data_IF_104820009993
#
_entry.id   IF_104820009993
#
_cell.length_a   1.000
_cell.length_b   1.000
_cell.length_c   1.000
_cell.angle_alpha   90.00
_cell.angle_beta   90.00
_cell.angle_gamma   90.00
#
_symmetry.space_group_name_H-M   'P 1'
#
loop_
_entity.id
_entity.type
_entity.pdbx_description
1 polymer ?
#
# COMPACT_ATOMS: atom_id res chain seq x y z
N UNK A 1 2.35 15.62 -26.94
CA UNK A 1 3.34 15.11 -25.68
C UNK A 1 2.71 14.75 -24.91
N UNK A 2 2.12 13.53 -24.30
CA UNK A 2 1.75 13.22 -23.05
C UNK A 2 3.02 12.88 -22.22
N UNK A 3 3.05 13.17 -20.61
CA UNK A 3 4.60 13.50 -20.31
C UNK A 3 4.11 11.98 -19.47
N UNK A 4 5.07 11.23 -19.46
CA UNK A 4 5.44 10.21 -18.65
C UNK A 4 5.89 10.19 -17.27
N UNK A 5 6.74 11.83 -17.03
CA UNK A 5 6.91 12.64 -16.13
C UNK A 5 5.69 13.02 -15.10
N UNK A 6 4.79 13.02 -15.16
CA UNK A 6 3.53 13.57 -14.81
C UNK A 6 3.05 12.37 -14.09
N UNK A 7 2.93 11.10 -14.54
CA UNK A 7 2.35 10.00 -13.93
C UNK A 7 3.63 9.60 -12.88
N UNK A 8 4.77 9.56 -13.26
CA UNK A 8 6.05 8.97 -12.46
C UNK A 8 5.67 9.98 -11.17
N UNK A 9 5.41 11.59 -11.77
CA UNK A 9 5.46 12.17 -10.57
C UNK A 9 4.34 12.30 -9.42
N UNK A 10 3.17 11.79 -10.07
CA UNK A 10 1.90 11.07 -8.97
C UNK A 10 2.20 9.84 -8.27
N UNK A 11 2.87 8.62 -9.00
CA UNK A 11 3.08 7.49 -8.37
C UNK A 11 4.01 7.62 -7.22
N UNK A 12 5.18 8.58 -7.35
CA UNK A 12 6.17 8.78 -6.24
C UNK A 12 5.50 9.67 -5.09
N UNK A 13 4.88 10.92 -5.26
CA UNK A 13 3.72 11.45 -4.76
C UNK A 13 2.71 10.69 -3.89
N UNK A 14 1.78 9.68 -4.37
CA UNK A 14 1.58 8.60 -3.56
C UNK A 14 1.95 7.70 -2.71
N UNK A 15 3.66 7.54 -3.14
CA UNK A 15 4.37 6.53 -2.01
C UNK A 15 4.83 7.58 -1.12
N UNK A 16 5.07 8.41 -1.25
CA UNK A 16 5.57 9.62 -0.48
C UNK A 16 4.34 9.77 0.32
N UNK A 17 3.28 9.71 0.80
CA UNK A 17 2.03 10.39 1.30
C UNK A 17 2.01 9.24 1.95
N UNK A 18 1.94 8.08 1.89
CA UNK A 18 1.65 6.79 2.03
C UNK A 18 2.53 6.17 3.39
N UNK A 19 3.72 6.41 2.78
CA UNK A 19 5.09 6.23 3.62
C UNK A 19 5.06 7.02 5.21
N UNK A 20 4.62 8.55 4.83
CA UNK A 20 4.48 9.58 6.23
C UNK A 20 3.41 9.22 7.04
N UNK A 21 1.76 8.49 6.37
CA UNK A 21 0.53 7.80 6.85
C UNK A 21 0.87 6.96 8.15
N UNK A 22 2.35 6.27 6.80
CA UNK A 22 2.48 4.53 8.43
C UNK A 22 3.28 5.16 9.23
N UNK A 23 4.11 6.45 9.08
CA UNK A 23 5.42 6.81 10.17
C UNK A 23 4.79 7.19 11.21
N UNK A 24 3.45 7.74 11.03
CA UNK A 24 2.86 8.68 11.73
C UNK A 24 1.80 7.42 12.96
N UNK A 25 1.31 6.08 11.67
CA UNK A 25 0.66 5.09 12.55
C UNK A 25 1.69 4.50 13.52
N UNK A 26 2.79 3.82 13.08
CA UNK A 26 4.41 3.62 13.21
C UNK A 26 4.40 4.36 14.78
N UNK A 27 4.61 5.67 14.81
CA UNK A 27 4.98 6.30 16.29
C UNK A 27 3.99 6.62 17.54
N UNK A 28 1.95 5.91 16.78
CA UNK A 28 1.27 6.11 17.81
C UNK A 28 0.85 4.60 18.21
N UNK A 29 1.45 3.49 17.26
CA UNK A 29 1.27 2.45 17.20
C UNK A 29 0.38 1.74 18.38
N UNK A 30 1.61 1.92 19.56
CA UNK A 30 1.01 1.72 21.08
C UNK A 30 -0.45 2.10 21.57
N UNK A 31 -0.32 3.55 21.66
CA UNK A 31 -1.84 3.65 21.88
C UNK A 31 -3.15 3.64 20.71
N UNK A 32 -3.07 3.05 19.43
CA UNK A 32 -4.00 2.76 18.18
C UNK A 32 -4.09 1.24 18.81
N UNK A 33 -3.28 0.47 19.59
CA UNK A 33 -3.32 -1.15 19.81
C UNK A 33 -2.79 -1.59 19.07
N UNK A 34 -2.03 -1.24 17.88
CA UNK A 34 -1.50 -1.64 16.59
C UNK A 34 -0.34 -2.83 16.75
N UNK A 35 0.17 -2.96 18.04
CA UNK A 35 1.24 -3.89 18.29
C UNK A 35 0.64 -5.68 18.23
N UNK A 36 0.95 -6.86 18.01
CA UNK A 36 0.77 -7.66 18.14
C UNK A 36 0.37 -8.04 16.47
N UNK A 37 -0.29 -9.50 16.61
CA UNK A 37 -0.47 -10.69 15.34
C UNK A 37 -1.77 -10.34 14.66
N UNK A 38 -2.10 -10.19 13.64
CA UNK A 38 -3.62 -9.86 13.21
C UNK A 38 -4.55 -10.45 13.22
N UNK A 39 -4.06 -12.11 13.83
CA UNK A 39 -4.61 -13.83 13.50
C UNK A 39 -4.62 -13.69 12.37
N UNK A 40 -4.20 -13.78 11.56
CA UNK A 40 -3.87 -13.90 10.17
C UNK A 40 -2.51 -14.33 9.50
N UNK A 41 -2.76 -15.60 8.68
CA UNK A 41 -1.59 -16.15 8.09
C UNK A 41 -1.04 -14.93 6.45
N UNK A 42 -0.36 -14.48 6.66
CA UNK A 42 -0.49 -13.64 5.57
C UNK A 42 0.05 -14.09 4.37
N UNK A 43 0.50 -13.50 2.98
CA UNK A 43 0.38 -14.72 1.68
C UNK A 43 1.89 -15.39 1.82
N UNK A 44 3.17 -15.08 2.80
CA UNK A 44 4.11 -15.36 2.25
C UNK A 44 4.08 -16.81 3.74
N UNK A 45 2.89 -17.05 4.52
CA UNK A 45 2.70 -18.14 5.54
C UNK A 45 3.50 -17.88 7.04
N UNK A 46 3.56 -16.63 7.22
CA UNK A 46 4.12 -16.07 8.18
C UNK A 46 2.87 -15.36 9.18
N UNK A 47 3.01 -15.33 10.35
CA UNK A 47 2.18 -14.70 11.23
C UNK A 47 1.99 -13.08 10.86
N UNK A 48 0.75 -12.56 10.08
CA UNK A 48 1.15 -11.07 9.95
C UNK A 48 0.93 -10.08 10.75
N UNK A 49 1.48 -9.08 11.33
CA UNK A 49 1.40 -8.19 12.36
C UNK A 49 0.57 -6.99 12.30
N UNK A 50 -0.56 -6.31 13.13
CA UNK A 50 -1.93 -5.46 12.48
C UNK A 50 -1.12 -4.60 11.71
N UNK A 51 0.19 -3.86 11.95
CA UNK A 51 0.88 -3.20 11.20
C UNK A 51 0.96 -3.27 9.79
N UNK A 52 1.24 -4.49 9.40
CA UNK A 52 1.43 -4.91 7.75
C UNK A 52 0.43 -4.67 7.32
N UNK A 53 -0.95 -5.20 8.07
CA UNK A 53 -2.26 -4.63 7.61
C UNK A 53 -2.38 -3.61 6.94
N UNK A 54 -2.40 -2.72 8.09
CA UNK A 54 -2.53 -1.07 7.90
C UNK A 54 -1.50 -0.66 7.35
N UNK A 55 -0.19 -1.15 7.11
CA UNK A 55 0.69 -0.36 5.96
C UNK A 55 0.20 -0.64 4.61
N UNK A 56 -0.14 -1.93 4.57
CA UNK A 56 -0.70 -2.58 2.99
C UNK A 56 -2.04 -1.73 2.38
N UNK A 57 -3.05 -1.68 3.95
CA UNK A 57 -4.33 -1.07 3.35
C UNK A 57 -4.26 -0.03 2.76
N UNK A 58 -2.82 1.17 3.79
CA UNK A 58 -2.77 2.42 3.18
C UNK A 58 -2.15 2.74 1.82
N UNK A 59 -1.28 1.60 1.27
CA UNK A 59 -0.70 1.49 0.25
C UNK A 59 -1.27 1.07 -1.14
N UNK A 60 -2.22 0.51 -0.89
CA UNK A 60 -3.21 -0.02 -1.94
C UNK A 60 -4.24 1.13 -2.29
N UNK A 61 -5.03 1.62 -1.13
CA UNK A 61 -5.26 3.23 -0.82
C UNK A 61 -4.97 4.21 -1.85
N UNK A 62 -3.80 4.50 -1.68
CA UNK A 62 -3.00 5.76 -2.14
C UNK A 62 -2.69 5.42 -3.72
N UNK A 63 -2.03 4.13 -3.57
CA UNK A 63 -1.65 3.99 -5.34
C UNK A 63 -3.13 3.78 -6.14
N UNK A 64 -3.93 3.02 -6.19
CA UNK A 64 -4.65 3.31 -6.23
C UNK A 64 -5.66 4.65 -6.91
N UNK A 65 -5.57 5.73 -5.91
CA UNK A 65 -6.04 6.82 -5.94
C UNK A 65 -5.27 7.68 -7.22
N UNK A 66 -4.15 7.77 -7.16
CA UNK A 66 -2.99 8.49 -8.01
C UNK A 66 -3.50 7.96 -9.36
N UNK A 67 -3.93 6.66 -9.56
CA UNK A 67 -4.29 6.32 -11.18
C UNK A 67 -2.96 6.34 -12.37
N UNK A 68 -1.86 6.34 -11.77
CA UNK A 68 -0.62 6.03 -12.10
C UNK A 68 0.20 4.76 -12.01
N UNK A 69 -0.70 3.94 -11.26
CA UNK A 69 -0.58 2.44 -11.30
C UNK A 69 -1.29 1.28 -11.51
N UNK A 70 -1.15 0.71 -12.75
CA UNK A 70 -1.86 -0.41 -13.12
C UNK A 70 -2.04 -1.62 -12.44
N UNK A 71 -0.64 -2.11 -11.76
CA UNK A 71 -1.19 -3.37 -10.44
C UNK A 71 -0.04 -3.12 -9.70
N UNK A 72 -0.13 -3.40 -8.50
CA UNK A 72 0.21 -3.78 -7.13
C UNK A 72 0.28 -5.25 -7.05
N UNK A 73 1.51 -5.60 -6.97
CA UNK A 73 1.91 -7.06 -5.90
C UNK A 73 2.34 -6.47 -4.55
N UNK A 74 1.92 -7.56 -3.69
CA UNK A 74 2.38 -7.03 -1.86
C UNK A 74 2.51 -8.28 -1.23
N UNK A 75 3.76 -8.52 -0.34
CA UNK A 75 3.46 -9.90 0.65
C UNK A 75 2.55 -10.32 1.11
N UNK A 76 1.69 -9.02 1.42
CA UNK A 76 0.61 -9.29 2.32
C UNK A 76 -0.94 -9.59 1.62
N UNK A 77 -0.46 -9.85 -0.19
CA UNK A 77 -1.47 -10.26 -0.83
C UNK A 77 -1.52 -11.58 -1.46
N UNK A 78 -2.55 -12.71 -1.48
CA UNK A 78 -2.54 -14.10 -2.36
C UNK A 78 -1.59 -13.89 -3.66
N UNK A 79 -1.93 -12.66 -4.29
CA UNK A 79 -2.03 -12.58 -5.96
C UNK A 79 -1.44 -10.93 -6.03
N UNK A 80 -1.40 -10.49 -7.39
CA UNK A 80 -1.12 -9.48 -7.85
C UNK A 80 -2.71 -8.71 -7.89
N UNK A 81 -2.52 -7.47 -7.30
CA UNK A 81 -3.99 -6.62 -7.35
C UNK A 81 -4.16 -5.90 -8.83
N UNK A 82 -5.23 -5.74 -9.43
CA UNK A 82 -5.10 -4.61 -10.40
C UNK A 82 -6.17 -3.24 -9.98
N UNK A 83 -5.34 -2.22 -9.81
CA UNK A 83 -5.66 -1.11 -9.45
C UNK A 83 -6.28 0.20 -9.78
N UNK A 84 -6.44 -0.35 -11.00
CA UNK A 84 -7.29 0.69 -12.37
C UNK A 84 -7.51 -0.31 -13.13
N UNK A 85 -8.35 0.41 -14.51
CA UNK A 85 -9.55 0.00 -14.73
C UNK A 85 -8.90 -0.92 -16.26
N UNK A 86 -7.88 -1.30 -15.80
CA UNK A 86 -7.16 -1.97 -17.11
C UNK A 86 -6.92 -1.52 -18.60
N UNK A 87 -6.26 -0.15 -17.97
CA UNK A 87 -6.10 0.79 -19.23
C UNK A 87 -4.51 -0.12 -19.47
N UNK A 88 -4.69 -1.15 -20.76
CA UNK A 88 -3.65 -1.34 -21.52
C UNK A 88 -3.28 -0.56 -22.17
N UNK A 89 -2.01 0.13 -21.83
CA UNK A 89 -1.40 1.09 -22.56
C UNK A 89 -0.72 -0.21 -23.98
#
# INVERSE_FOLDING_TARGET
MAGHGAELASALGAVSTSIKAIATRVARAGLEGLYGVAGTTGGSGDAQKKLDVVANDIMKAQLAACGAVGVLASEEEDGALVLGDGRQA
#
